data_IF_707826845696
#
_entry.id   IF_707826845696
#
_cell.length_a   1.000
_cell.length_b   1.000
_cell.length_c   1.000
_cell.angle_alpha   90.00
_cell.angle_beta   90.00
_cell.angle_gamma   90.00
#
_symmetry.space_group_name_H-M   'P 1'
#
loop_
_entity.id
_entity.type
_entity.pdbx_description
1 polymer ?
#
# COMPACT_ATOMS: atom_id res chain seq x y z
N UNK A 1 2.24 13.70 -12.55
CA UNK A 1 1.00 13.14 -11.96
C UNK A 1 1.75 12.88 -10.65
N UNK A 2 1.35 13.85 -9.65
CA UNK A 2 2.43 13.97 -8.34
C UNK A 2 1.56 12.95 -7.28
N UNK A 3 0.12 13.14 -7.65
CA UNK A 3 -0.54 13.05 -6.41
C UNK A 3 -0.84 11.34 -5.62
N UNK A 4 -0.49 10.22 -6.59
CA UNK A 4 -0.70 8.93 -5.42
C UNK A 4 0.74 8.87 -4.68
N UNK A 5 1.73 9.10 -4.74
CA UNK A 5 2.90 9.24 -3.27
C UNK A 5 2.69 10.30 -2.75
N UNK A 6 1.87 11.22 -3.03
CA UNK A 6 1.68 12.52 -2.17
C UNK A 6 0.53 12.00 -1.02
N UNK A 7 -1.05 11.97 -1.92
CA UNK A 7 -2.11 11.34 -0.85
C UNK A 7 -1.52 10.24 0.00
N UNK A 8 -1.13 9.31 -0.21
CA UNK A 8 -0.78 8.28 0.69
C UNK A 8 0.56 8.70 1.75
N UNK A 9 1.14 9.38 1.63
CA UNK A 9 2.42 10.67 2.43
C UNK A 9 1.22 11.42 3.31
N UNK A 10 0.56 11.97 2.52
CA UNK A 10 -0.13 13.29 3.39
C UNK A 10 -1.73 11.95 4.29
N UNK A 11 -2.12 11.35 3.81
CA UNK A 11 -3.07 10.38 4.89
C UNK A 11 -2.18 9.95 5.98
N UNK A 12 -1.24 9.14 5.98
CA UNK A 12 -0.36 8.54 6.52
C UNK A 12 0.29 9.54 7.58
N UNK A 13 0.67 10.70 7.18
CA UNK A 13 1.08 11.67 8.35
C UNK A 13 -0.16 12.31 9.32
N UNK A 14 -1.12 11.98 8.32
CA UNK A 14 -2.27 12.77 9.17
C UNK A 14 -2.76 11.63 10.37
N UNK A 15 -2.64 10.45 9.81
CA UNK A 15 -3.16 9.09 10.61
C UNK A 15 -2.12 9.06 11.76
N UNK A 16 -0.94 9.29 11.48
CA UNK A 16 0.07 8.90 12.57
C UNK A 16 0.31 10.23 13.48
N UNK A 17 -0.10 11.19 13.05
CA UNK A 17 -0.13 12.82 13.97
C UNK A 17 -1.39 12.43 14.60
N UNK A 18 -2.74 12.53 14.05
CA UNK A 18 -3.69 11.81 15.23
C UNK A 18 -3.20 10.90 16.18
N UNK A 19 -2.99 9.99 15.65
CA UNK A 19 -2.72 8.83 16.91
C UNK A 19 -1.58 9.85 18.05
N UNK A 20 -0.97 10.42 17.69
CA UNK A 20 0.18 11.25 18.79
C UNK A 20 -0.69 12.33 19.72
N UNK A 21 -2.06 12.73 19.57
CA UNK A 21 -2.50 14.10 20.32
C UNK A 21 -3.26 12.99 21.35
N UNK A 22 -3.25 11.63 21.51
CA UNK A 22 -4.29 11.00 22.36
C UNK A 22 -3.64 10.37 23.50
N UNK A 23 -2.27 11.36 24.11
CA UNK A 23 -1.19 10.97 24.94
C UNK A 23 -1.98 11.01 26.93
N UNK A 24 -2.84 10.82 27.03
CA UNK A 24 -3.63 10.43 28.23
C UNK A 24 -4.46 9.29 28.23
N UNK A 25 -4.23 8.12 28.97
CA UNK A 25 -4.76 7.40 29.09
C UNK A 25 -4.74 5.63 28.83
N UNK A 26 -3.30 4.86 29.29
CA UNK A 26 -3.37 3.57 29.43
C UNK A 26 -2.78 2.99 28.40
N UNK A 27 -1.41 1.83 28.95
CA UNK A 27 -0.58 1.03 28.04
C UNK A 27 -1.22 -0.91 27.60
N UNK A 28 -0.50 -1.25 26.64
CA UNK A 28 -0.77 -2.76 26.50
C UNK A 28 -1.28 -3.60 25.47
N UNK A 29 -2.24 -3.04 24.62
CA UNK A 29 -2.84 -3.42 23.51
C UNK A 29 -2.80 -2.85 22.18
N UNK A 30 -1.44 -2.47 21.17
CA UNK A 30 -1.83 -1.68 20.02
C UNK A 30 -1.22 -2.86 19.31
N UNK A 31 -0.19 -4.09 19.68
CA UNK A 31 -0.02 -4.86 18.29
C UNK A 31 -0.62 -6.64 18.88
N UNK A 32 -1.57 -6.12 19.73
CA UNK A 32 -2.51 -7.50 19.74
C UNK A 32 -4.22 -7.33 19.31
N UNK A 33 -4.40 -6.07 18.53
CA UNK A 33 -5.88 -6.43 18.16
C UNK A 33 -6.27 -6.59 16.72
N UNK A 34 -5.05 -6.80 15.87
CA UNK A 34 -5.26 -6.86 14.51
C UNK A 34 -5.30 -9.26 14.74
N UNK A 35 -6.13 -9.67 15.63
CA UNK A 35 -6.02 -10.89 15.20
C UNK A 35 -6.68 -11.52 14.20
N UNK A 36 -6.46 -11.39 12.90
CA UNK A 36 -7.24 -12.38 11.74
C UNK A 36 -7.01 -13.80 11.96
N UNK A 37 -7.66 -13.96 13.16
CA UNK A 37 -7.80 -15.49 13.55
C UNK A 37 -8.64 -16.29 12.86
N UNK A 38 -8.12 -17.02 11.42
CA UNK A 38 -8.07 -18.41 11.04
C UNK A 38 -9.32 -18.32 10.39
N UNK A 39 -9.27 -18.58 8.68
CA UNK A 39 -10.66 -18.68 7.74
C UNK A 39 -10.93 -17.75 7.35
N UNK A 40 -11.18 -16.87 7.67
CA UNK A 40 -11.73 -15.52 6.22
C UNK A 40 -11.50 -14.69 6.19
N UNK A 41 -10.15 -14.18 6.26
CA UNK A 41 -9.70 -12.66 5.96
C UNK A 41 -10.24 -12.05 5.16
N UNK A 42 -10.66 -11.97 3.90
CA UNK A 42 -10.87 -11.58 2.72
C UNK A 42 -12.03 -11.59 2.90
N UNK A 43 -12.98 -12.16 3.41
CA UNK A 43 -14.91 -11.86 3.34
C UNK A 43 -14.97 -11.18 4.92
N UNK A 44 -13.86 -11.70 5.76
CA UNK A 44 -13.95 -10.53 6.81
C UNK A 44 -13.38 -8.88 6.44
N UNK A 45 -12.77 -8.45 6.05
CA UNK A 45 -12.20 -7.07 5.05
C UNK A 45 -13.00 -6.81 3.89
N UNK A 46 -13.47 -7.82 3.33
CA UNK A 46 -14.50 -7.08 2.39
C UNK A 46 -16.24 -6.39 3.33
N UNK A 47 -16.44 -7.09 3.95
CA UNK A 47 -17.14 -7.07 5.66
C UNK A 47 -16.87 -5.48 5.99
N UNK A 48 -15.86 -5.52 6.36
CA UNK A 48 -15.21 -4.19 7.28
C UNK A 48 -15.26 -2.91 6.08
N UNK A 49 -14.86 -3.50 4.54
CA UNK A 49 -15.20 -2.11 3.57
C UNK A 49 -16.22 -1.94 3.19
N UNK A 50 -17.42 -2.90 3.08
CA UNK A 50 -18.84 -2.49 2.73
C UNK A 50 -19.24 -2.17 3.70
N UNK A 51 -19.17 -2.11 5.50
CA UNK A 51 -19.79 -1.32 6.24
C UNK A 51 -19.60 0.14 6.25
N UNK A 52 -18.69 0.68 5.16
CA UNK A 52 -18.56 2.03 5.03
C UNK A 52 -18.77 1.95 3.17
N UNK A 53 -18.73 1.65 2.56
CA UNK A 53 -18.93 1.78 0.77
C UNK A 53 -19.47 0.60 0.59
N UNK A 54 -20.86 0.38 -0.29
CA UNK A 54 -21.17 -0.63 -0.84
C UNK A 54 -20.75 -0.79 -2.27
N UNK A 55 -19.97 -0.03 -2.87
CA UNK A 55 -19.23 -0.60 -4.47
C UNK A 55 -18.31 -1.29 -4.76
N UNK A 56 -17.59 -1.95 -3.15
CA UNK A 56 -16.31 -2.33 -3.27
C UNK A 56 -16.64 -4.48 -3.67
N UNK A 57 -16.31 -4.93 -4.30
CA UNK A 57 -16.28 -6.09 -5.25
C UNK A 57 -15.41 -7.33 -4.47
N UNK A 58 -15.61 -8.88 -4.33
CA UNK A 58 -14.87 -9.72 -3.84
C UNK A 58 -13.87 -10.06 -4.70
N UNK A 59 -13.79 -9.35 -6.17
CA UNK A 59 -12.26 -9.49 -6.92
C UNK A 59 -11.31 -8.24 -6.64
N UNK A 60 -11.86 -7.23 -6.15
CA UNK A 60 -11.33 -5.84 -5.52
C UNK A 60 -10.46 -6.37 -4.38
N UNK A 61 -11.35 -7.28 -3.15
CA UNK A 61 -10.61 -7.75 -1.85
C UNK A 61 -9.50 -8.49 -2.12
N UNK A 62 -9.68 -9.63 -3.11
CA UNK A 62 -8.86 -10.63 -3.64
C UNK A 62 -7.50 -10.12 -3.95
N UNK A 63 -7.73 -9.22 -4.88
CA UNK A 63 -6.64 -8.03 -5.56
C UNK A 63 -6.03 -7.62 -4.69
N UNK A 64 -6.33 -7.26 -3.67
CA UNK A 64 -6.23 -6.15 -1.96
C UNK A 64 -5.04 -7.22 -1.73
N UNK A 65 -6.04 -8.36 -1.00
CA UNK A 65 -5.15 -9.40 -0.38
C UNK A 65 -3.97 -9.82 -0.73
N UNK A 66 -4.13 -10.23 -2.14
CA UNK A 66 -2.72 -10.61 -2.95
C UNK A 66 -2.02 -9.64 -2.89
N UNK A 67 -2.09 -8.68 -3.13
CA UNK A 67 -1.21 -7.77 -3.03
C UNK A 67 -0.35 -7.07 -1.66
N UNK A 68 -0.94 -7.73 -0.60
CA UNK A 68 -0.62 -7.51 0.67
C UNK A 68 0.44 -9.08 1.16
N UNK A 69 0.04 -10.23 1.21
CA UNK A 69 0.25 -11.35 0.78
C UNK A 69 1.96 -11.60 -0.16
N UNK A 70 3.18 -11.46 0.99
CA UNK A 70 4.16 -11.47 0.40
C UNK A 70 4.66 -13.13 0.27
N UNK A 71 4.69 -14.08 0.96
CA UNK A 71 4.64 -15.35 1.26
C UNK A 71 4.08 -16.61 0.17
N UNK A 72 2.96 -15.81 -0.06
CA UNK A 72 2.00 -16.49 -1.26
C UNK A 72 0.63 -17.48 -0.52
N UNK A 73 0.39 -17.40 0.43
CA UNK A 73 -0.15 -18.26 1.62
C UNK A 73 -1.68 -17.81 1.75
N UNK A 74 -1.83 -16.44 1.41
CA UNK A 74 -3.53 -16.12 0.68
C UNK A 74 -3.70 -15.75 1.89
N UNK A 75 -2.99 -15.35 2.68
CA UNK A 75 -3.30 -14.62 4.32
C UNK A 75 -2.46 -13.47 4.37
N UNK A 76 -2.74 -12.61 5.50
CA UNK A 76 -1.75 -11.68 5.64
C UNK A 76 -1.38 -11.60 6.73
N UNK A 77 -0.46 -11.71 7.28
CA UNK A 77 0.34 -11.69 8.74
C UNK A 77 0.61 -10.44 9.09
N UNK A 78 0.99 -10.49 10.08
CA UNK A 78 0.89 -9.22 11.00
C UNK A 78 2.24 -8.15 10.70
N UNK A 79 3.39 -8.87 10.00
CA UNK A 79 4.61 -8.49 9.10
C UNK A 79 4.34 -7.91 8.33
N UNK A 80 3.09 -8.65 7.29
CA UNK A 80 3.19 -8.03 5.68
C UNK A 80 2.38 -6.76 5.81
N UNK A 81 1.64 -7.00 6.12
CA UNK A 81 0.60 -5.40 7.90
C UNK A 81 1.48 -4.71 7.54
N UNK A 82 2.02 -4.21 8.90
CA UNK A 82 2.82 -3.57 8.75
C UNK A 82 3.50 -3.02 7.86
N UNK A 83 4.50 -3.93 7.25
CA UNK A 83 5.41 -3.70 5.86
C UNK A 83 4.57 -2.76 4.75
N UNK A 84 3.16 -3.47 4.55
CA UNK A 84 2.44 -2.03 3.42
C UNK A 84 2.17 -0.99 4.16
N UNK A 85 1.57 -0.77 5.39
CA UNK A 85 1.37 0.13 6.10
C UNK A 85 2.31 1.64 6.28
N UNK A 86 3.63 0.89 6.73
CA UNK A 86 4.74 1.70 7.42
C UNK A 86 5.33 2.26 6.62
N UNK A 87 5.48 3.61 6.54
CA UNK A 87 6.53 4.33 5.55
C UNK A 87 7.86 3.78 5.09
N UNK A 88 8.30 4.09 3.79
CA UNK A 88 9.80 3.56 3.51
C UNK A 88 11.05 4.01 4.08
N UNK A 89 10.78 5.15 4.34
CA UNK A 89 11.74 5.79 5.44
C UNK A 89 11.79 4.96 6.65
N UNK A 90 13.52 4.75 6.50
CA UNK A 90 13.50 3.75 7.98
C UNK A 90 13.62 4.65 9.31
N UNK A 91 14.39 5.71 9.16
CA UNK A 91 14.37 6.60 10.30
C UNK A 91 12.57 6.60 11.26
N UNK A 92 11.83 7.11 10.70
CA UNK A 92 10.24 7.27 10.84
C UNK A 92 10.03 5.58 11.11
N UNK A 93 10.26 4.89 10.04
CA UNK A 93 9.96 3.63 10.75
C UNK A 93 9.85 2.97 11.74
N UNK A 94 11.49 3.39 11.98
CA UNK A 94 12.41 2.70 13.45
C UNK A 94 11.49 3.24 14.75
N UNK A 95 11.51 4.62 14.53
CA UNK A 95 10.72 5.53 15.27
C UNK A 95 8.98 5.22 15.82
N UNK A 96 8.29 4.85 14.50
CA UNK A 96 7.05 4.15 14.07
C UNK A 96 7.12 2.66 15.56
N UNK A 97 7.79 1.84 15.35
CA UNK A 97 7.71 0.77 15.51
C UNK A 97 8.58 0.72 16.99
N UNK A 98 9.76 1.80 17.65
CA UNK A 98 9.54 2.24 18.98
C UNK A 98 8.57 2.65 19.68
N UNK A 99 7.59 2.95 19.07
CA UNK A 99 6.66 3.49 20.09
C UNK A 99 6.30 2.27 21.26
N UNK A 100 6.13 2.70 22.66
CA UNK A 100 5.46 1.77 23.45
C UNK A 100 4.39 1.41 22.98
N UNK A 101 3.90 -0.03 22.91
CA UNK A 101 2.54 -0.47 23.17
C UNK A 101 1.67 0.26 24.16
N UNK A 102 0.59 1.00 23.43
CA UNK A 102 -0.35 1.76 24.26
C UNK A 102 -1.35 1.09 24.32
N UNK A 103 -2.55 1.39 25.12
CA UNK A 103 -3.47 0.70 25.83
C UNK A 103 -4.03 -0.61 25.48
N UNK A 104 -4.57 -1.12 26.17
CA UNK A 104 -5.13 -2.60 26.23
C UNK A 104 -6.64 -2.41 25.84
N UNK A 105 -6.01 -1.80 23.85
CA UNK A 105 -7.50 -1.49 23.70
C UNK A 105 -8.13 -2.59 23.00
N UNK A 106 -9.05 -3.10 23.37
CA UNK A 106 -10.29 -4.74 23.35
C UNK A 106 -10.79 -3.91 21.63
N UNK A 107 -10.59 -3.02 21.21
CA UNK A 107 -11.44 -2.33 20.13
C UNK A 107 -10.87 -1.44 19.64
N UNK A 108 -9.81 -1.49 18.51
CA UNK A 108 -9.02 -0.31 17.61
C UNK A 108 -10.33 0.89 17.60
N UNK A 109 -9.62 2.25 17.84
CA UNK A 109 -10.86 3.52 18.56
C UNK A 109 -11.32 3.78 16.52
N UNK A 110 -12.65 4.37 17.11
CA UNK A 110 -13.43 4.41 15.90
C UNK A 110 -12.87 4.83 14.37
N UNK A 111 -12.33 6.36 14.63
CA UNK A 111 -11.42 7.03 14.02
C UNK A 111 -10.06 6.29 12.95
N UNK A 112 -9.49 5.70 13.70
CA UNK A 112 -8.62 5.02 13.81
C UNK A 112 -8.92 3.44 12.74
N UNK A 113 -10.33 2.59 12.97
CA UNK A 113 -11.09 1.92 11.71
C UNK A 113 -11.06 2.89 10.65
N UNK A 114 -11.79 4.20 10.87
CA UNK A 114 -12.27 4.96 9.56
C UNK A 114 -10.84 5.14 8.90
N UNK A 115 -9.92 5.93 9.61
CA UNK A 115 -8.49 6.13 8.73
C UNK A 115 -8.01 4.72 7.88
N UNK A 116 -8.50 3.82 8.66
CA UNK A 116 -7.69 2.48 7.78
C UNK A 116 -8.58 2.20 6.56
N UNK A 117 -9.79 2.40 6.83
CA UNK A 117 -10.80 2.06 5.73
C UNK A 117 -10.71 2.78 4.60
N UNK A 118 -10.55 4.23 5.04
CA UNK A 118 -10.35 5.22 3.45
C UNK A 118 -9.13 4.97 2.88
N UNK A 119 -7.66 4.52 3.77
CA UNK A 119 -6.94 3.88 3.03
C UNK A 119 -6.81 2.62 2.19
N UNK A 120 -7.19 2.17 2.55
CA UNK A 120 -7.68 0.54 1.54
C UNK A 120 -8.86 1.06 0.58
N UNK A 121 -9.62 1.39 1.13
CA UNK A 121 -10.78 2.29 0.28
C UNK A 121 -10.14 3.09 -0.69
N UNK A 122 -9.20 3.71 -0.93
CA UNK A 122 -8.00 4.54 -1.78
C UNK A 122 -7.39 3.50 -2.43
N UNK A 123 -6.85 2.43 -2.16
CA UNK A 123 -5.85 1.55 -2.68
C UNK A 123 -6.97 0.58 -3.61
N UNK A 124 -7.98 0.36 -3.33
CA UNK A 124 -9.05 -0.35 -4.05
C UNK A 124 -9.25 0.28 -5.22
N UNK A 125 -9.31 2.00 -5.23
CA UNK A 125 -9.93 2.95 -6.10
C UNK A 125 -9.36 2.73 -7.10
N UNK A 126 -7.37 3.26 -6.76
CA UNK A 126 -6.35 3.04 -7.23
C UNK A 126 -6.02 2.02 -8.11
N UNK A 127 -6.32 0.70 -7.65
CA UNK A 127 -6.26 -0.35 -8.38
C UNK A 127 -7.11 -0.70 -9.64
N UNK A 128 -8.37 -0.48 -9.04
CA UNK A 128 -9.55 -0.34 -10.59
C UNK A 128 -8.90 0.54 -11.65
N UNK A 129 -8.25 1.68 -11.36
CA UNK A 129 -8.04 2.80 -12.43
C UNK A 129 -6.81 1.87 -13.30
N UNK A 130 -6.14 1.97 -12.44
CA UNK A 130 -5.03 1.03 -13.04
C UNK A 130 -5.34 -0.17 -13.54
N UNK A 131 -6.00 -0.76 -13.45
CA UNK A 131 -6.58 -1.91 -14.46
C UNK A 131 -7.09 -1.94 -15.43
N UNK A 132 -7.78 -0.85 -15.41
CA UNK A 132 -8.76 0.21 -16.67
C UNK A 132 -7.29 0.78 -17.87
N UNK A 133 -6.61 1.75 -17.01
CA UNK A 133 -5.58 1.84 -17.89
C UNK A 133 -4.55 1.05 -18.46
N UNK A 134 -4.28 -0.16 -17.81
CA UNK A 134 -4.07 -1.47 -18.53
C UNK A 134 -4.17 -2.22 -19.87
N UNK A 135 -5.92 -1.80 -19.57
CA UNK A 135 -6.59 -2.68 -20.69
C UNK A 135 -6.79 -1.42 -21.64
N UNK A 136 -6.98 -0.23 -21.48
CA UNK A 136 -6.65 0.51 -22.63
C UNK A 136 -5.10 0.62 -23.43
N UNK A 137 -4.03 0.33 -22.68
CA UNK A 137 -2.94 0.29 -23.36
C UNK A 137 -2.81 -0.93 -23.85
N UNK A 138 -3.22 -1.86 -23.58
CA UNK A 138 -2.99 -3.08 -23.91
C UNK A 138 -4.07 -3.80 -25.29
N UNK A 139 -5.30 -2.57 -25.30
CA UNK A 139 -5.76 -2.40 -26.04
C UNK A 139 -5.32 -1.72 -27.75
N UNK A 140 -4.25 -1.07 -27.69
CA UNK A 140 -3.63 -0.33 -28.83
C UNK A 140 -2.99 -1.51 -29.45
N UNK A 141 -3.10 -1.43 -30.51
CA UNK A 141 -2.15 -2.02 -31.69
C UNK A 141 -1.15 -1.84 -31.95
N UNK A 142 -0.28 -0.51 -32.02
CA UNK A 142 0.78 -0.20 -31.99
C UNK A 142 1.85 -0.36 -30.47
N UNK A 143 1.01 -0.51 -28.89
CA UNK A 143 1.47 -1.11 -28.24
C UNK A 143 2.03 -2.78 -27.96
N UNK A 144 3.81 -3.11 -27.95
CA UNK A 144 3.84 -3.93 -27.38
C UNK A 144 4.58 -3.76 -26.39
N UNK A 145 5.01 -5.09 -25.67
CA UNK A 145 5.32 -4.87 -24.37
C UNK A 145 6.69 -5.21 -24.32
N UNK A 146 7.62 -5.79 -25.12
CA UNK A 146 8.41 -6.02 -25.36
C UNK A 146 9.58 -4.54 -25.65
N UNK A 147 8.67 -3.82 -26.62
CA UNK A 147 9.22 -2.06 -26.70
C UNK A 147 9.31 -1.76 -25.83
N UNK A 148 8.16 -1.77 -24.68
CA UNK A 148 8.46 -0.81 -23.27
C UNK A 148 9.46 -1.34 -22.39
N UNK A 149 9.31 -2.54 -22.09
CA UNK A 149 10.60 -3.32 -21.44
C UNK A 149 11.49 -2.52 -21.81
N UNK A 150 12.11 -3.03 -23.09
CA UNK A 150 13.36 -2.44 -23.67
C UNK A 150 13.54 -0.85 -23.61
N UNK A 151 12.67 0.06 -23.52
CA UNK A 151 12.27 1.41 -23.14
C UNK A 151 12.89 1.78 -21.55
N UNK A 152 12.64 0.92 -20.73
CA UNK A 152 12.85 1.11 -19.69
C UNK A 152 14.46 0.43 -19.23
N UNK A 153 14.51 -0.63 -19.73
CA UNK A 153 15.65 -1.83 -19.36
C UNK A 153 16.95 -0.76 -19.32
N UNK A 154 18.26 -1.55 -18.55
CA UNK A 154 19.24 -0.89 -18.27
C UNK A 154 20.00 -1.56 -19.83
N UNK A 155 20.61 -1.65 -20.47
CA UNK A 155 20.99 -2.20 -21.65
C UNK A 155 22.46 -3.15 -21.20
N UNK A 156 23.42 -2.80 -20.15
CA UNK A 156 24.02 -3.84 -19.88
C UNK A 156 23.77 -4.84 -18.96
N UNK A 157 22.53 -4.36 -18.52
CA UNK A 157 21.99 -5.74 -17.59
C UNK A 157 20.85 -6.32 -18.14
N UNK A 158 20.25 -5.67 -19.04
CA UNK A 158 19.06 -6.84 -19.45
C UNK A 158 17.67 -6.57 -18.46
N UNK A 159 17.59 -5.74 -17.08
CA UNK A 159 17.35 -5.55 -16.16
C UNK A 159 16.33 -3.93 -16.27
N UNK A 160 15.43 -3.66 -15.51
CA UNK A 160 14.63 -2.29 -15.37
C UNK A 160 15.67 -2.30 -14.17
N UNK A 161 15.93 -1.26 -14.05
CA UNK A 161 17.06 -0.74 -12.37
C UNK A 161 16.15 0.07 -11.97
N UNK A 162 16.95 0.98 -10.29
CA UNK A 162 16.34 2.32 -10.10
C UNK A 162 16.40 3.22 -11.02
N UNK A 163 17.95 3.35 -11.48
CA UNK A 163 18.69 4.12 -12.51
C UNK A 163 17.93 3.87 -13.68
N UNK A 164 17.75 3.08 -14.54
CA UNK A 164 16.92 3.29 -15.52
C UNK A 164 15.73 3.59 -15.68
N UNK A 165 15.16 3.45 -14.58
CA UNK A 165 13.59 3.97 -14.46
C UNK A 165 13.87 5.35 -14.15
N UNK A 166 14.83 5.71 -13.14
CA UNK A 166 14.77 7.65 -12.90
C UNK A 166 15.04 8.19 -14.67
N UNK A 167 15.72 7.87 -14.95
CA UNK A 167 16.37 8.49 -16.51
C UNK A 167 15.29 8.37 -17.23
N UNK A 168 14.25 7.47 -17.39
CA UNK A 168 13.27 7.62 -18.48
C UNK A 168 12.11 8.27 -17.76
N UNK A 169 11.90 8.77 -16.56
CA UNK A 169 10.79 9.33 -15.67
C UNK A 169 11.26 10.53 -16.38
N UNK A 170 12.66 11.30 -15.35
CA UNK A 170 13.15 12.49 -15.69
C UNK A 170 13.12 12.78 -17.36
N UNK A 171 13.40 12.28 -18.65
CA UNK A 171 13.10 12.65 -19.78
C UNK A 171 11.33 12.51 -20.04
N UNK A 172 10.78 12.48 -19.20
CA UNK A 172 9.18 12.07 -19.43
C UNK A 172 8.94 13.36 -18.10
N UNK A 173 9.61 14.05 -18.40
CA UNK A 173 9.12 15.44 -16.86
C UNK A 173 8.39 14.69 -15.92
N UNK A 174 8.93 13.65 -15.57
CA UNK A 174 8.57 12.80 -13.81
C UNK A 174 10.13 13.31 -13.25
N UNK A 175 9.69 14.09 -12.54
CA UNK A 175 10.81 13.73 -10.79
C UNK A 175 10.69 13.08 -10.50
N UNK A 176 11.18 11.59 -9.74
CA UNK A 176 11.10 10.61 -8.65
C UNK A 176 12.16 10.94 -7.65
N UNK A 177 11.28 10.66 -6.42
CA UNK A 177 12.69 10.75 -5.47
C UNK A 177 12.83 9.06 -5.24
N UNK A 178 13.91 8.90 -4.63
CA UNK A 178 14.58 7.54 -3.92
C UNK A 178 13.55 6.78 -3.29
N UNK A 179 12.93 7.32 -2.53
CA UNK A 179 11.75 6.35 -2.17
C UNK A 179 10.61 6.13 -3.11
N UNK A 180 10.35 7.36 -3.85
CA UNK A 180 9.41 7.01 -5.05
C UNK A 180 9.51 5.28 -6.57
N UNK A 181 11.27 5.82 -5.94
CA UNK A 181 11.78 4.82 -7.06
C UNK A 181 11.31 2.75 -5.81
N UNK A 182 11.72 3.28 -4.71
CA UNK A 182 11.90 2.06 -3.29
C UNK A 182 10.64 1.23 -3.61
N UNK A 183 9.46 2.49 -3.56
CA UNK A 183 8.03 2.24 -2.93
C UNK A 183 7.56 1.17 -5.03
N UNK A 184 7.65 1.57 -6.24
CA UNK A 184 8.11 1.08 -7.22
C UNK A 184 8.22 -0.26 -7.26
N UNK A 185 9.41 -0.55 -6.97
CA UNK A 185 10.44 -2.09 -6.84
C UNK A 185 9.74 -2.49 -6.06
N UNK A 186 9.48 -2.05 -5.09
CA UNK A 186 8.60 -2.93 -3.74
C UNK A 186 7.27 -3.23 -4.27
N UNK A 187 6.60 -2.81 -5.05
CA UNK A 187 5.36 -3.34 -5.83
C UNK A 187 5.67 -4.00 -7.00
N UNK A 188 6.51 -4.04 -7.13
CA UNK A 188 6.82 -4.70 -9.16
C UNK A 188 7.53 -6.49 -8.62
N UNK A 189 8.75 -6.39 -7.63
CA UNK A 189 9.83 -7.12 -7.66
C UNK A 189 9.07 -8.41 -6.69
N UNK A 190 8.40 -9.37 -7.02
CA UNK A 190 7.64 -10.10 -6.32
C UNK A 190 8.15 -11.68 -7.09
#
# INVERSE_FOLDING_TARGET
MSSLCSVTKTLLMRFFCSVAELEHQYPLVCTRALVFGDMRLGQDLLNFLRQRNALVTESEVFHLVRQLDLNGDGRICYSEFLNALLPVDAAVRSSLMARVDCGTHVHLPHDCCFLLANLLMKEVEVNRELEVRRKVLFSRPDFKLLHAFRYLEEPSIGQITPASLAEVSEAHNHHMTACDLELIFRRMDR
#
